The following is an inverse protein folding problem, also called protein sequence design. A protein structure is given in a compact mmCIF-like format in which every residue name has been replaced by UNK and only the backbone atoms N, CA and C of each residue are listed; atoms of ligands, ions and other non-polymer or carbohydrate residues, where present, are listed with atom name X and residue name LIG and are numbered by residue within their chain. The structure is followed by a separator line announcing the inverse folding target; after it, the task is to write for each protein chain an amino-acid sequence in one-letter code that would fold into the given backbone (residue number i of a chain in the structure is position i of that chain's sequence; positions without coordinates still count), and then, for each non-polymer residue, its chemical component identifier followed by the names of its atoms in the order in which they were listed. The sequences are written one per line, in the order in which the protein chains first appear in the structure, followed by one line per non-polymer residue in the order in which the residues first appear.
data_IF_755554330313
#
_entry.id   IF_755554330313
#
_cell.length_a   1.000
_cell.length_b   1.000
_cell.length_c   1.000
_cell.angle_alpha   90.00
_cell.angle_beta   90.00
_cell.angle_gamma   90.00
#
_symmetry.space_group_name_H-M   'P 1'
#
loop_
_entity.id
_entity.type
_entity.pdbx_description
1 polymer ?
#
# COMPACT_ATOMS: atom_id res chain seq x y z
N UNK A 1 8.20 -9.87 10.61
CA UNK A 1 7.26 -9.24 9.53
C UNK A 1 8.55 -9.58 8.01
N UNK A 2 8.39 -10.08 6.87
CA UNK A 2 9.30 -9.58 5.85
C UNK A 2 9.85 -8.25 6.13
N UNK A 3 11.45 -7.79 5.66
CA UNK A 3 11.37 -6.15 5.55
C UNK A 3 11.45 -5.87 4.17
N UNK A 4 10.48 -4.97 3.45
CA UNK A 4 10.03 -4.33 2.46
C UNK A 4 11.71 -4.14 2.04
N UNK A 5 12.16 -4.12 0.54
CA UNK A 5 13.24 -3.42 0.56
C UNK A 5 12.07 -2.21 0.11
N UNK A 6 13.47 -1.31 -0.36
CA UNK A 6 13.01 0.35 -1.58
C UNK A 6 12.29 -0.29 -2.77
N UNK A 7 13.07 -0.85 -3.31
CA UNK A 7 13.18 -1.59 -5.00
C UNK A 7 11.61 -2.30 -5.13
N UNK A 8 10.97 -2.95 -4.17
CA UNK A 8 10.41 -3.79 -3.83
C UNK A 8 9.31 -2.86 -3.94
N UNK A 9 8.71 -2.00 -2.95
CA UNK A 9 7.77 -0.62 -2.94
C UNK A 9 7.86 -0.28 -4.11
N UNK A 10 8.80 0.28 -4.40
CA UNK A 10 8.67 1.46 -5.69
C UNK A 10 8.55 0.28 -7.20
N UNK A 11 8.03 -0.85 -7.27
CA UNK A 11 8.11 -1.80 -8.09
C UNK A 11 6.57 -1.58 -7.73
N UNK A 12 6.35 -2.23 -7.01
CA UNK A 12 4.80 -2.21 -6.14
C UNK A 12 4.21 -1.17 -6.56
N UNK A 13 4.82 0.30 -6.30
CA UNK A 13 3.78 1.43 -6.62
C UNK A 13 3.39 1.97 -8.01
N UNK A 14 4.22 1.27 -8.87
CA UNK A 14 3.75 1.28 -10.23
C UNK A 14 3.02 0.87 -11.13
N UNK A 15 2.40 0.24 -10.36
CA UNK A 15 1.07 -0.77 -10.43
C UNK A 15 -0.27 0.50 -10.58
N UNK A 16 -0.10 1.19 -9.61
CA UNK A 16 -0.77 2.24 -9.40
C UNK A 16 -0.63 3.96 -9.97
N UNK A 17 -1.95 4.60 -9.96
CA UNK A 17 -1.25 5.83 -10.46
C UNK A 17 -1.71 7.09 -9.85
N UNK A 18 -0.40 8.30 -10.27
CA UNK A 18 -0.40 9.49 -9.19
C UNK A 18 -1.85 9.96 -9.63
N UNK A 19 -2.44 10.75 -8.44
CA UNK A 19 -3.76 11.18 -7.94
C UNK A 19 -3.26 12.54 -9.41
N UNK A 20 -2.73 13.40 -9.13
CA UNK A 20 -2.19 14.72 -9.96
C UNK A 20 -2.08 14.58 -11.13
N UNK A 21 -1.01 13.70 -11.84
CA UNK A 21 -0.67 13.97 -13.04
C UNK A 21 -0.86 12.36 -13.71
N UNK A 22 -1.58 11.42 -13.16
CA UNK A 22 -1.58 9.86 -13.61
C UNK A 22 -1.07 9.46 -14.05
N UNK A 23 0.33 9.75 -14.09
CA UNK A 23 1.71 8.56 -14.28
C UNK A 23 1.64 7.91 -13.43
N UNK A 24 2.69 6.76 -13.35
CA UNK A 24 2.95 5.35 -12.36
C UNK A 24 4.23 5.30 -12.20
N UNK A 25 5.04 6.44 -12.22
CA UNK A 25 6.71 6.54 -11.99
C UNK A 25 6.64 7.05 -10.56
N UNK A 26 7.63 6.15 -9.90
CA UNK A 26 7.06 6.61 -8.08
C UNK A 26 8.84 6.54 -8.07
N UNK A 27 8.99 7.08 -6.75
CA UNK A 27 10.41 6.89 -6.21
C UNK A 27 10.18 7.23 -4.75
N UNK A 28 10.96 6.68 -3.93
CA UNK A 28 11.16 6.76 -2.27
C UNK A 28 12.59 7.31 -1.66
N UNK A 29 12.20 8.43 -0.99
CA UNK A 29 12.88 9.46 -0.79
C UNK A 29 13.46 8.98 0.81
N UNK A 30 14.81 8.46 0.40
CA UNK A 30 14.96 7.77 1.68
C UNK A 30 15.95 8.87 2.75
N UNK A 31 15.96 9.71 2.57
CA UNK A 31 16.18 11.10 3.48
C UNK A 31 14.50 11.16 4.74
N UNK A 32 13.95 10.30 4.30
CA UNK A 32 12.43 10.58 5.30
C UNK A 32 12.30 9.24 5.44
N UNK A 33 13.43 7.91 5.29
CA UNK A 33 12.94 6.76 6.39
C UNK A 33 12.78 6.93 7.52
N UNK A 34 11.78 6.22 8.13
CA UNK A 34 11.81 6.19 9.96
C UNK A 34 11.74 4.99 9.63
N UNK A 35 12.71 4.72 10.92
CA UNK A 35 12.53 3.49 11.77
C UNK A 35 11.44 2.70 11.92
N UNK A 36 10.48 3.21 12.33
CA UNK A 36 9.10 2.57 12.05
C UNK A 36 8.18 2.58 11.04
N UNK A 37 8.87 2.76 10.07
CA UNK A 37 8.18 1.92 8.59
C UNK A 37 7.48 3.74 8.38
N UNK A 38 7.52 4.56 8.59
CA UNK A 38 7.22 5.92 7.90
C UNK A 38 7.88 6.93 6.95
N UNK A 39 7.76 6.13 5.92
CA UNK A 39 8.56 6.71 4.37
C UNK A 39 7.94 7.62 3.81
N UNK A 40 8.38 8.45 2.26
CA UNK A 40 7.58 8.97 1.75
C UNK A 40 8.02 8.91 0.32
N UNK A 41 6.60 8.88 -0.75
CA UNK A 41 6.83 8.27 -2.04
C UNK A 41 7.10 9.85 -2.37
N UNK A 42 7.02 9.70 -4.01
CA UNK A 42 7.13 11.24 -4.75
C UNK A 42 7.02 10.34 -5.69
N UNK A 43 6.40 11.41 -7.05
CA UNK A 43 6.24 10.91 -8.22
C UNK A 43 7.15 11.44 -9.02
N UNK A 44 7.92 10.75 -9.91
CA UNK A 44 8.76 11.39 -10.55
C UNK A 44 8.66 12.39 -11.88
N UNK A 45 6.89 12.62 -11.88
CA UNK A 45 7.15 13.38 -13.19
C UNK A 45 6.28 14.72 -12.60
N UNK A 46 5.65 14.70 -11.43
CA UNK A 46 4.93 15.84 -11.27
C UNK A 46 5.46 16.29 -9.82
N UNK A 47 6.25 15.28 -9.02
CA UNK A 47 6.83 15.68 -7.74
C UNK A 47 5.80 15.69 -6.37
N UNK A 48 4.59 15.19 -6.87
CA UNK A 48 4.24 15.06 -5.78
C UNK A 48 4.11 14.39 -4.78
N UNK A 49 4.43 14.24 -3.35
CA UNK A 49 4.50 13.52 -2.17
C UNK A 49 3.67 12.95 -1.57
N UNK A 50 3.60 11.77 -0.91
CA UNK A 50 2.62 10.87 0.08
C UNK A 50 3.47 10.44 0.49
N UNK A 51 3.04 9.69 1.86
CA UNK A 51 3.37 8.60 3.01
C UNK A 51 3.01 7.60 2.44
N UNK A 52 3.92 6.66 2.94
CA UNK A 52 4.01 5.39 2.54
C UNK A 52 4.23 4.81 3.91
N UNK A 53 3.67 3.40 4.08
CA UNK A 53 3.63 3.22 5.84
C UNK A 53 3.96 1.55 5.56
N UNK A 54 5.00 1.02 5.40
CA UNK A 54 5.90 -0.05 5.44
C UNK A 54 5.55 -0.82 6.84
N UNK A 55 5.57 -0.27 7.49
CA UNK A 55 5.21 -1.16 9.00
C UNK A 55 3.31 -1.19 9.53
N UNK A 56 3.01 -2.14 9.16
CA UNK A 56 1.50 -2.38 9.40
C UNK A 56 1.24 -2.99 10.63
N UNK A 57 2.21 -3.54 11.39
CA UNK A 57 1.62 -4.24 12.89
C UNK A 57 0.81 -3.13 13.64
N UNK A 58 1.06 -2.12 14.02
CA UNK A 58 0.68 -1.12 14.89
C UNK A 58 -0.92 -0.65 14.66
N UNK A 59 -1.03 -0.35 12.59
CA UNK A 59 -2.39 -0.22 12.40
C UNK A 59 -3.08 -1.53 12.45
N UNK A 60 -2.80 -2.49 11.89
CA UNK A 60 -3.68 -3.96 11.94
C UNK A 60 -4.04 -4.29 13.31
N UNK A 61 -3.41 -3.78 14.40
CA UNK A 61 -3.51 -3.98 16.16
C UNK A 61 -5.14 -2.98 16.26
N UNK A 62 -4.53 -1.46 15.76
CA UNK A 62 -5.53 -0.34 16.34
C UNK A 62 -6.69 -0.37 15.34
N UNK A 63 -6.70 -0.76 14.17
CA UNK A 63 -7.75 -1.15 13.21
C UNK A 63 -8.57 -2.66 13.36
N UNK A 64 -9.44 -2.89 14.16
CA UNK A 64 -9.82 -4.27 14.09
C UNK A 64 -10.28 -4.75 13.17
N UNK A 65 -11.57 -3.78 11.86
CA UNK A 65 -11.90 -4.03 11.14
C UNK A 65 -11.05 -4.65 9.85
N UNK A 66 -10.20 -4.06 9.80
CA UNK A 66 -8.98 -4.03 8.85
C UNK A 66 -8.66 -5.32 8.67
N UNK A 67 -8.41 -6.41 9.66
CA UNK A 67 -7.56 -7.47 9.36
C UNK A 67 -9.04 -8.59 9.03
N UNK A 68 -10.27 -8.48 9.57
CA UNK A 68 -11.22 -9.22 8.96
C UNK A 68 -11.61 -8.93 7.25
N UNK A 69 -12.13 -7.98 6.95
CA UNK A 69 -11.51 -7.33 5.59
C UNK A 69 -10.55 -7.78 4.75
N UNK A 70 -9.27 -7.98 5.21
CA UNK A 70 -8.15 -8.71 4.26
C UNK A 70 -8.70 -10.13 3.84
N UNK A 71 -9.75 -10.86 5.16
CA UNK A 71 -9.84 -12.11 5.09
C UNK A 71 -10.75 -12.38 3.94
N UNK A 72 -11.62 -11.20 3.76
CA UNK A 72 -12.40 -11.06 2.59
C UNK A 72 -11.88 -10.94 1.16
N UNK A 73 -10.97 -9.97 0.78
CA UNK A 73 -10.73 -9.74 0.25
C UNK A 73 -10.37 -11.00 -0.78
N UNK A 74 -11.02 -11.07 -1.92
CA UNK A 74 -10.19 -12.57 -3.08
C UNK A 74 -9.26 -11.91 -4.16
N UNK A 75 -8.37 -13.18 -4.28
CA UNK A 75 -7.26 -13.01 -4.96
C UNK A 75 -7.90 -12.74 -6.90
N UNK A 76 -7.25 -11.96 -7.37
CA UNK A 76 -7.35 -11.84 -8.75
C UNK A 76 -6.97 -12.26 -9.74
N UNK A 77 -6.28 -13.05 -9.32
CA UNK A 77 -5.59 -14.07 -10.03
C UNK A 77 -6.22 -16.08 -9.60
N UNK A 78 -6.36 -15.49 -7.98
CA UNK A 78 -6.58 -17.36 -8.22
C UNK A 78 -7.91 -17.45 -7.33
N UNK A 79 -8.65 -16.56 -7.16
CA UNK A 79 -10.22 -16.35 -6.59
C UNK A 79 -9.96 -16.66 -5.10
N UNK A 80 -8.78 -16.96 -4.14
CA UNK A 80 -8.66 -17.47 -3.29
C UNK A 80 -9.45 -16.41 -2.26
N UNK A 81 -10.21 -16.38 -1.11
CA UNK A 81 -10.03 -15.51 -0.36
C UNK A 81 -9.20 -15.67 0.95
N UNK A 82 -8.21 -14.08 1.15
CA UNK A 82 -7.68 -13.91 1.88
C UNK A 82 -6.61 -13.35 1.90
N UNK A 83 -5.97 -12.15 1.88
CA UNK A 83 -4.48 -11.66 1.52
C UNK A 83 -3.85 -10.74 3.15
N UNK A 84 -2.55 -10.95 2.92
CA UNK A 84 -1.38 -10.37 3.89
C UNK A 84 -1.73 -8.96 3.54
N UNK A 85 -1.64 -7.84 4.25
CA UNK A 85 -1.30 -6.47 4.63
C UNK A 85 0.32 -6.40 4.19
N UNK A 86 0.85 -6.11 3.57
CA UNK A 86 2.28 -5.89 3.07
C UNK A 86 2.68 -4.19 3.70
N UNK A 87 1.94 -3.32 2.96
CA UNK A 87 2.42 -1.48 3.09
C UNK A 87 0.80 -1.13 3.16
N UNK A 88 0.57 -0.02 2.89
CA UNK A 88 -0.66 1.01 2.47
C UNK A 88 0.14 2.68 2.26
N UNK A 89 -0.49 2.97 1.53
CA UNK A 89 -0.18 4.57 1.02
C UNK A 89 -1.73 5.44 1.38
N UNK A 90 -1.03 6.27 1.13
CA UNK A 90 -2.25 7.55 1.02
C UNK A 90 -2.09 8.25 0.04
N UNK A 91 -2.31 8.63 -1.11
CA UNK A 91 -2.17 8.88 -2.48
C UNK A 91 -2.86 10.20 -2.83
N UNK A 92 -4.22 10.22 -1.98
CA UNK A 92 -5.17 11.84 -1.81
C UNK A 92 -5.73 11.56 -0.52
N UNK A 93 -6.02 13.06 0.07
CA UNK A 93 -6.83 12.65 1.21
C UNK A 93 -8.61 11.68 1.25
N UNK A 94 -8.49 11.15 -0.15
CA UNK A 94 -9.48 10.39 -0.60
C UNK A 94 -9.34 9.08 -0.87
N UNK A 95 -7.88 8.67 -1.10
CA UNK A 95 -7.25 7.50 -1.85
C UNK A 95 -6.30 7.17 -1.05
N UNK A 96 -6.93 6.14 0.00
CA UNK A 96 -5.81 4.86 -0.06
C UNK A 96 -5.45 3.73 -0.28
N UNK A 97 -4.40 2.93 -0.74
CA UNK A 97 -4.28 1.74 -1.67
C UNK A 97 -3.25 1.32 -1.03
N UNK A 98 -3.93 -0.03 -0.72
CA UNK A 98 -3.49 -1.15 0.11
C UNK A 98 -2.72 -2.32 -0.72
N UNK A 99 -1.38 -1.88 -0.23
CA UNK A 99 -0.65 -3.12 -0.73
C UNK A 99 -0.77 -4.56 -0.56
N UNK A 100 -1.50 -5.51 -1.16
CA UNK A 100 -1.50 -6.97 -0.16
C UNK A 100 -0.86 -8.15 -1.57
N UNK A 101 -0.76 -8.75 -0.41
CA UNK A 101 -0.51 -10.15 -1.15
C UNK A 101 -1.15 -11.70 -0.44
N UNK A 102 -1.72 -12.30 -1.53
CA UNK A 102 -2.29 -13.30 -1.05
C UNK A 102 -1.81 -14.44 -0.77
N UNK A 103 -2.90 -14.86 0.57
CA UNK A 103 -2.03 -16.19 1.48
C UNK A 103 -2.02 -17.16 0.29
N UNK A 104 -2.56 -17.97 -0.63
CA UNK A 104 -2.54 -18.86 -1.60
C UNK A 104 -1.68 -18.48 -2.32
N UNK A 105 -1.59 -17.88 -3.75
CA UNK A 105 -1.09 -17.77 -5.10
C UNK A 105 0.26 -16.99 -4.68
N UNK A 106 0.57 -16.57 -3.20
CA UNK A 106 1.72 -15.55 -2.80
C UNK A 106 1.65 -13.85 -4.15
N UNK A 107 0.28 -13.70 -4.83
CA UNK A 107 0.49 -12.76 -5.62
C UNK A 107 0.08 -11.54 -5.28
N UNK A 108 1.20 -10.40 -5.38
CA UNK A 108 0.84 -8.82 -5.09
C UNK A 108 0.36 -8.61 -5.54
N UNK A 109 -0.74 -7.48 -4.93
CA UNK A 109 -1.76 -6.55 -6.06
C UNK A 109 -2.09 -5.44 -5.20
N UNK A 110 -2.47 -4.15 -5.94
CA UNK A 110 -3.10 -3.21 -4.98
C UNK A 110 -4.12 -3.48 -4.64
N UNK A 111 -4.81 -3.06 -3.85
CA UNK A 111 -6.18 -3.15 -3.40
C UNK A 111 -6.33 -1.83 -3.30
N UNK A 112 -7.40 -0.75 -3.87
CA UNK A 112 -8.37 0.07 -3.53
C UNK A 112 -9.25 -0.09 -2.18
N UNK A 113 -8.98 0.71 -1.46
CA UNK A 113 -9.91 0.55 -0.26
C UNK A 113 -10.88 1.74 -0.38
N UNK A 114 -12.39 1.87 0.06
CA UNK A 114 -12.85 2.63 0.58
C UNK A 114 -13.06 2.67 2.27
N UNK A 115 -12.11 1.76 2.79
CA UNK A 115 -12.12 1.38 4.20
C UNK A 115 -12.05 2.68 5.19
N UNK A 116 -11.47 3.91 4.18
CA UNK A 116 -11.80 5.05 4.88
C UNK A 116 -12.91 5.97 4.30
N UNK A 117 -14.01 5.52 4.18
CA UNK A 117 -15.56 6.63 3.76
C UNK A 117 -15.05 7.47 5.47
N UNK A 118 -14.60 8.32 5.26
CA UNK A 118 -14.65 9.40 6.48
C UNK A 118 -16.40 9.67 6.19
N UNK A 119 -17.42 9.57 6.79
CA UNK A 119 -18.64 10.87 7.09
C UNK A 119 -17.98 12.10 7.59
#
# INVERSE_FOLDING_TARGET
MPHLSVSDVESRLSTVQCAICKGSSFGIDQRFMQSDGEWRGVCKKCFYSFPVYTDMEFYLRTQPDVPYRLKEISCTACNHRGVSLDFRITMSVREAIYFVTCLNCKRAFPEKSFLEAFE
#
